data_IF_309991392030
#
_entry.id   IF_309991392030
#
_cell.length_a   1.000
_cell.length_b   1.000
_cell.length_c   1.000
_cell.angle_alpha   90.00
_cell.angle_beta   90.00
_cell.angle_gamma   90.00
#
_symmetry.space_group_name_H-M   'P 1'
#
loop_
_entity.id
_entity.type
_entity.pdbx_description
1 polymer ?
#
# COMPACT_ATOMS: atom_id res chain seq x y z
N UNK A 1 -20.29 8.21 14.02
CA UNK A 1 -18.95 7.70 14.53
C UNK A 1 -19.20 6.33 13.55
N UNK A 2 -18.60 6.97 12.26
CA UNK A 2 -18.93 6.11 10.83
C UNK A 2 -18.66 4.77 10.97
N UNK A 3 -19.45 3.82 11.29
CA UNK A 3 -18.60 2.65 11.14
C UNK A 3 -18.52 2.10 9.68
N UNK A 4 -17.32 1.41 9.57
CA UNK A 4 -16.81 1.02 8.48
C UNK A 4 -17.86 -0.50 7.70
N UNK A 5 -19.09 -0.33 7.51
CA UNK A 5 -19.85 -1.11 7.40
C UNK A 5 -20.11 -2.15 6.27
N UNK A 6 -19.60 -1.18 4.81
CA UNK A 6 -20.08 -1.69 3.98
C UNK A 6 -19.19 -1.71 2.69
N UNK A 7 -17.60 -0.98 2.72
CA UNK A 7 -16.50 -1.83 2.31
C UNK A 7 -15.78 -2.04 2.65
N UNK A 8 -15.47 -3.46 3.18
CA UNK A 8 -14.69 -4.29 3.45
C UNK A 8 -13.29 -3.63 2.26
N UNK A 9 -12.36 -2.67 2.85
CA UNK A 9 -11.64 -2.33 1.85
C UNK A 9 -10.14 -3.47 2.37
N UNK A 10 -10.11 -4.16 0.61
CA UNK A 10 -9.32 -5.39 0.47
C UNK A 10 -8.49 -5.12 1.60
N UNK A 11 -7.65 -3.77 1.92
CA UNK A 11 -6.68 -3.36 2.38
C UNK A 11 -6.71 -3.98 4.36
N UNK A 12 -7.92 -3.64 4.69
CA UNK A 12 -8.28 -4.41 6.21
C UNK A 12 -8.13 -5.86 6.09
N UNK A 13 -8.25 -6.64 5.05
CA UNK A 13 -7.81 -7.98 4.79
C UNK A 13 -6.21 -8.42 5.54
N UNK A 14 -5.70 -7.32 5.08
CA UNK A 14 -3.70 -7.94 5.11
C UNK A 14 -3.62 -7.37 6.34
N UNK A 15 -4.20 -5.75 6.71
CA UNK A 15 -3.41 -4.59 7.36
C UNK A 15 -2.32 -5.14 9.05
N UNK A 16 -3.11 -6.27 8.93
CA UNK A 16 -2.15 -7.24 10.26
C UNK A 16 -0.93 -7.64 9.80
N UNK A 17 -0.89 -7.93 8.82
CA UNK A 17 0.38 -8.60 8.10
C UNK A 17 1.89 -7.82 7.78
N UNK A 18 1.50 -6.54 8.13
CA UNK A 18 2.22 -5.35 7.70
C UNK A 18 2.91 -5.21 9.13
N UNK A 19 2.27 -5.58 10.34
CA UNK A 19 2.85 -5.43 11.87
C UNK A 19 4.39 -6.45 12.32
N UNK A 20 4.60 -5.89 12.90
CA UNK A 20 6.48 -6.78 13.24
C UNK A 20 5.58 -7.53 14.73
N UNK A 21 6.58 -8.24 15.06
CA UNK A 21 7.02 -9.06 16.43
C UNK A 21 5.32 -9.27 17.38
N UNK A 22 4.03 -10.00 16.41
CA UNK A 22 3.23 -10.32 16.94
C UNK A 22 3.22 -11.77 17.98
N UNK A 23 2.99 -11.20 19.18
CA UNK A 23 2.88 -12.56 19.53
C UNK A 23 1.81 -13.73 19.55
N UNK A 24 2.06 -14.61 19.79
CA UNK A 24 0.77 -15.64 19.44
C UNK A 24 1.32 -16.65 20.61
N UNK A 25 0.08 -17.20 20.85
CA UNK A 25 0.04 -18.94 21.50
C UNK A 25 0.47 -20.05 21.28
N UNK A 26 1.00 -20.96 22.18
CA UNK A 26 1.47 -21.90 21.75
C UNK A 26 0.80 -22.74 20.85
N UNK A 27 -0.88 -22.12 21.02
CA UNK A 27 -1.64 -23.50 20.44
C UNK A 27 -2.04 -23.09 19.01
N UNK A 28 -1.87 -21.80 18.99
CA UNK A 28 -1.84 -20.72 17.38
C UNK A 28 -0.39 -21.34 16.68
N UNK A 29 0.41 -21.33 17.33
CA UNK A 29 2.05 -21.76 16.33
C UNK A 29 1.92 -23.33 16.39
N UNK A 30 1.58 -23.84 16.43
CA UNK A 30 1.47 -25.42 16.58
C UNK A 30 0.37 -25.26 15.47
N UNK A 31 -0.94 -25.02 15.16
CA UNK A 31 -1.59 -24.82 14.16
C UNK A 31 -0.80 -24.35 13.02
N UNK A 32 -0.08 -22.94 12.74
CA UNK A 32 0.49 -22.20 11.78
C UNK A 32 1.70 -23.21 11.36
N UNK A 33 2.38 -24.10 12.14
CA UNK A 33 3.88 -24.64 12.18
C UNK A 33 4.65 -23.87 11.90
N UNK A 34 5.72 -24.48 11.43
CA UNK A 34 7.32 -23.46 11.48
C UNK A 34 7.20 -22.73 10.59
N UNK A 35 6.36 -22.79 9.41
CA UNK A 35 6.04 -21.71 8.25
C UNK A 35 5.81 -20.48 8.68
N UNK A 36 4.79 -20.34 9.60
CA UNK A 36 3.73 -19.60 10.26
C UNK A 36 4.91 -18.41 11.05
N UNK A 37 5.12 -19.61 11.91
CA UNK A 37 5.67 -19.00 13.82
C UNK A 37 7.46 -19.10 13.61
N UNK A 38 7.95 -18.42 14.59
CA UNK A 38 8.79 -19.02 15.52
C UNK A 38 9.01 -18.58 16.53
N UNK A 39 9.54 -19.36 17.77
CA UNK A 39 9.98 -19.35 18.67
C UNK A 39 11.15 -18.00 19.38
N UNK A 40 11.47 -17.40 19.77
CA UNK A 40 12.25 -16.39 20.51
C UNK A 40 11.80 -16.25 21.68
N UNK A 41 12.97 -16.25 22.39
CA UNK A 41 13.25 -16.24 23.88
C UNK A 41 12.08 -16.30 24.72
N UNK A 42 11.29 -18.03 24.29
CA UNK A 42 10.84 -18.30 25.26
C UNK A 42 9.33 -18.51 24.62
N UNK A 43 9.00 -17.35 23.54
CA UNK A 43 7.76 -16.96 23.29
C UNK A 43 7.38 -17.16 21.98
N UNK A 44 6.07 -16.94 21.38
CA UNK A 44 5.64 -17.68 20.15
C UNK A 44 5.65 -16.16 18.92
N UNK A 45 5.94 -16.12 18.35
CA UNK A 45 5.86 -15.20 17.54
C UNK A 45 5.35 -15.25 15.62
N UNK A 46 4.19 -14.76 15.19
CA UNK A 46 4.22 -14.48 13.24
C UNK A 46 5.39 -14.76 13.14
N UNK A 47 5.82 -15.04 11.55
CA UNK A 47 6.86 -15.57 11.07
C UNK A 47 7.01 -13.82 10.18
N UNK A 48 7.37 -12.94 10.05
CA UNK A 48 8.21 -12.55 9.37
C UNK A 48 8.96 -12.48 7.81
N UNK A 49 8.50 -12.47 6.67
CA UNK A 49 9.31 -12.35 5.18
C UNK A 49 10.89 -11.45 5.80
N UNK A 50 12.25 -12.04 6.31
CA UNK A 50 13.09 -10.87 6.50
C UNK A 50 13.38 -10.11 5.27
N UNK A 51 12.64 -10.08 3.70
CA UNK A 51 13.49 -9.48 2.86
C UNK A 51 12.15 -8.00 2.82
N UNK A 52 10.70 -8.75 3.15
CA UNK A 52 9.90 -7.67 3.28
C UNK A 52 9.11 -6.67 4.34
N UNK A 53 9.62 -7.58 5.31
CA UNK A 53 8.82 -7.33 6.98
C UNK A 53 7.52 -7.36 6.89
N UNK A 54 6.92 -8.06 5.89
CA UNK A 54 5.67 -8.52 6.29
C UNK A 54 5.39 -9.85 6.29
N UNK A 55 4.02 -10.24 7.19
CA UNK A 55 4.10 -11.79 7.48
C UNK A 55 3.87 -12.95 6.40
N UNK A 56 4.35 -13.47 6.61
CA UNK A 56 4.61 -14.84 5.48
C UNK A 56 3.41 -15.31 5.06
N UNK A 57 2.69 -14.92 5.36
CA UNK A 57 1.10 -15.81 4.94
C UNK A 57 0.38 -14.27 4.11
N UNK A 58 1.21 -12.86 4.19
CA UNK A 58 0.89 -11.62 3.12
C UNK A 58 0.59 -12.29 1.67
N UNK A 59 -0.47 -12.08 1.15
CA UNK A 59 -0.98 -12.44 -0.41
C UNK A 59 -0.65 -11.58 -1.33
N UNK A 60 0.36 -10.94 -1.97
CA UNK A 60 0.43 -9.60 -2.95
C UNK A 60 -0.77 -10.16 -4.49
N UNK A 61 -1.12 -11.29 -4.75
CA UNK A 61 -2.03 -11.34 -5.66
C UNK A 61 -3.13 -11.20 -5.31
N UNK A 62 -4.01 -11.47 -4.27
CA UNK A 62 -5.30 -11.37 -3.41
C UNK A 62 -5.40 -10.07 -2.54
N UNK A 63 -4.20 -9.20 -2.48
CA UNK A 63 -4.03 -8.05 -2.04
C UNK A 63 -4.36 -8.51 -0.01
N UNK A 64 -4.54 -9.84 -0.04
CA UNK A 64 -5.25 -9.99 1.58
C UNK A 64 -3.84 -11.00 2.12
N UNK A 65 -4.63 -11.29 3.52
CA UNK A 65 -4.10 -12.66 4.06
C UNK A 65 -4.74 -13.90 3.31
N UNK A 66 -3.51 -14.64 3.15
CA UNK A 66 -3.81 -16.16 2.86
C UNK A 66 -4.48 -17.09 3.28
N UNK A 67 -4.76 -16.84 4.78
CA UNK A 67 -4.59 -17.44 6.07
C UNK A 67 -6.06 -16.62 6.35
N UNK A 68 -6.92 -16.04 6.26
CA UNK A 68 -7.60 -15.15 6.74
C UNK A 68 -8.71 -15.38 7.50
N UNK A 69 -9.34 -16.90 7.21
CA UNK A 69 -10.20 -17.20 8.42
C UNK A 69 -9.60 -18.31 9.21
N UNK A 70 -8.17 -18.43 9.50
CA UNK A 70 -7.59 -19.40 10.46
C UNK A 70 -7.04 -18.18 11.41
N UNK A 71 -6.72 -16.86 10.96
CA UNK A 71 -5.26 -16.00 11.46
C UNK A 71 -5.61 -15.79 13.22
N UNK A 72 -4.61 -16.21 13.77
CA UNK A 72 -4.13 -15.85 15.33
C UNK A 72 -5.03 -14.43 15.36
N UNK A 73 -5.34 -14.77 16.87
CA UNK A 73 -5.78 -13.87 17.96
C UNK A 73 -5.64 -12.10 17.31
N UNK A 74 -4.70 -12.18 17.61
CA UNK A 74 -3.54 -11.26 17.75
C UNK A 74 -4.61 -10.09 16.00
N UNK A 75 -4.17 -10.99 15.42
CA UNK A 75 -5.20 -10.72 13.86
C UNK A 75 -6.59 -10.49 13.81
N UNK A 76 -6.99 -11.02 14.43
CA UNK A 76 -8.56 -11.07 14.60
C UNK A 76 -9.10 -9.63 15.24
N UNK A 77 -8.22 -9.47 16.62
CA UNK A 77 -8.31 -8.40 17.39
C UNK A 77 -7.58 -7.24 16.72
N UNK A 78 -6.97 -6.85 15.61
CA UNK A 78 -6.32 -5.79 14.88
C UNK A 78 -7.69 -5.47 13.94
N UNK A 79 -7.96 -4.23 14.08
CA UNK A 79 -8.97 -3.46 13.42
C UNK A 79 -8.04 -2.27 12.49
N UNK A 80 -8.28 -1.68 11.34
CA UNK A 80 -7.84 -0.86 11.01
C UNK A 80 -8.53 -0.09 10.41
N UNK A 81 -9.59 0.76 11.46
CA UNK A 81 -10.53 1.68 11.73
C UNK A 81 -9.60 2.85 12.02
N UNK A 82 -8.66 2.50 13.34
CA UNK A 82 -7.34 3.34 13.27
C UNK A 82 -6.39 3.71 13.06
N UNK A 83 -6.72 2.66 11.92
CA UNK A 83 -4.92 3.18 11.23
C UNK A 83 -5.13 4.52 9.78
N UNK A 84 -5.77 5.10 10.18
CA UNK A 84 -5.93 6.28 9.09
C UNK A 84 -4.86 6.93 8.58
N UNK A 85 -3.68 7.13 9.24
CA UNK A 85 -2.29 7.45 8.73
C UNK A 85 -1.70 6.78 7.19
N UNK A 86 -2.41 5.12 7.16
CA UNK A 86 -1.43 4.35 6.28
C UNK A 86 -3.00 4.78 5.15
N UNK A 87 -3.54 4.57 5.83
CA UNK A 87 -5.09 4.55 4.60
C UNK A 87 -4.66 6.63 3.45
N UNK A 88 -4.53 6.88 4.49
CA UNK A 88 -4.03 8.73 4.11
C UNK A 88 -2.77 7.95 2.84
N UNK A 89 -1.59 7.65 3.20
CA UNK A 89 -0.48 7.59 3.13
C UNK A 89 -0.95 6.25 1.28
N UNK A 90 -1.80 5.57 1.21
CA UNK A 90 -2.02 5.00 -0.06
C UNK A 90 -2.72 5.91 -0.91
N UNK A 91 -4.11 6.68 -0.44
CA UNK A 91 -4.46 7.54 -0.84
C UNK A 91 -3.64 8.67 -2.34
N UNK A 92 -2.79 8.96 -1.16
CA UNK A 92 -2.06 9.77 -1.48
C UNK A 92 -0.74 9.22 -2.39
N UNK A 93 -0.50 7.84 -2.20
CA UNK A 93 0.12 7.29 -3.33
C UNK A 93 -0.89 6.97 -4.46
N UNK A 94 -2.07 6.88 -5.07
CA UNK A 94 -2.43 6.17 -5.53
C UNK A 94 -3.15 7.67 -6.45
N UNK A 95 -2.99 8.69 -5.80
CA UNK A 95 -3.35 10.25 -6.35
C UNK A 95 -1.99 10.57 -7.22
N UNK A 96 -0.99 10.39 -6.38
CA UNK A 96 0.21 10.64 -6.90
C UNK A 96 0.38 9.62 -7.97
N UNK A 97 0.10 8.84 -8.48
CA UNK A 97 0.29 8.29 -9.67
C UNK A 97 -0.38 8.39 -10.55
N UNK A 98 -1.22 8.97 -10.83
CA UNK A 98 -1.92 9.96 -11.73
C UNK A 98 -1.04 11.14 -12.20
N UNK A 99 -1.31 11.92 -10.98
CA UNK A 99 -0.39 12.97 -11.09
C UNK A 99 1.04 13.15 -12.12
N UNK A 100 1.76 12.15 -11.66
CA UNK A 100 2.90 11.70 -12.04
C UNK A 100 3.01 11.76 -13.97
N UNK A 101 2.23 10.49 -14.25
CA UNK A 101 1.38 10.83 -16.08
C UNK A 101 1.32 11.60 -16.28
N UNK A 102 0.23 12.79 -15.75
CA UNK A 102 -0.27 13.70 -16.11
C UNK A 102 0.79 15.01 -16.54
N UNK A 103 1.82 15.09 -15.34
CA UNK A 103 3.47 15.89 -15.33
C UNK A 103 3.89 15.40 -16.49
N UNK A 104 4.37 13.66 -16.62
CA UNK A 104 4.91 13.27 -17.41
C UNK A 104 4.56 13.88 -19.46
N UNK A 105 3.30 13.92 -19.28
CA UNK A 105 2.21 14.40 -20.53
C UNK A 105 2.33 15.79 -20.86
N UNK A 106 2.66 17.03 -19.73
CA UNK A 106 2.55 18.03 -19.84
C UNK A 106 4.21 18.42 -19.81
N UNK A 107 4.96 17.93 -19.42
CA UNK A 107 6.55 17.88 -20.13
C UNK A 107 7.11 17.55 -21.69
N UNK A 108 6.33 16.18 -22.01
CA UNK A 108 6.24 15.68 -23.41
C UNK A 108 5.84 17.22 -24.53
N UNK A 109 4.64 17.88 -24.22
CA UNK A 109 3.96 18.50 -24.92
C UNK A 109 4.60 20.16 -24.52
N UNK A 110 5.88 20.26 -23.36
CA UNK A 110 6.26 21.58 -23.22
C UNK A 110 7.75 21.43 -24.54
N UNK A 111 8.11 20.00 -24.57
CA UNK A 111 9.25 20.03 -24.75
C UNK A 111 9.18 19.60 -26.51
N UNK A 112 7.71 19.44 -27.10
CA UNK A 112 7.03 19.58 -28.15
C UNK A 112 6.93 20.96 -28.79
N UNK A 113 6.57 21.78 -28.08
CA UNK A 113 6.43 23.22 -28.08
C UNK A 113 7.34 24.00 -28.08
N UNK A 114 8.56 23.59 -27.51
CA UNK A 114 10.13 24.36 -27.59
C UNK A 114 10.71 23.86 -28.94
N UNK A 115 10.52 22.40 -29.66
CA UNK A 115 11.02 22.24 -30.71
C UNK A 115 10.51 22.93 -31.70
N UNK A 116 9.19 23.40 -31.95
CA UNK A 116 8.28 23.51 -33.05
C UNK A 116 8.51 25.45 -32.86
N UNK A 117 8.76 26.08 -31.74
CA UNK A 117 9.37 26.99 -31.55
C UNK A 117 10.56 27.74 -30.90
N UNK A 118 11.52 27.34 -31.30
CA UNK A 118 12.68 27.49 -30.53
C UNK A 118 13.32 28.97 -30.31
N UNK A 119 12.69 30.07 -30.65
CA UNK A 119 13.10 31.55 -30.68
C UNK A 119 12.24 31.71 -29.55
N UNK A 120 11.30 31.08 -29.15
CA UNK A 120 10.50 31.03 -27.61
C UNK A 120 10.45 30.74 -26.45
N UNK A 121 10.70 31.27 -25.82
CA UNK A 121 10.38 30.46 -24.35
C UNK A 121 9.39 29.65 -23.93
N UNK A 122 9.92 28.69 -23.20
CA UNK A 122 8.82 26.99 -23.24
C UNK A 122 7.92 27.46 -22.53
N UNK A 123 7.31 28.20 -21.58
CA UNK A 123 6.08 28.80 -21.25
C UNK A 123 5.28 29.31 -22.44
N UNK A 124 5.80 30.32 -23.29
CA UNK A 124 5.07 31.30 -24.12
C UNK A 124 5.05 30.52 -25.36
N UNK A 125 5.83 29.27 -25.58
CA UNK A 125 5.59 28.39 -26.80
C UNK A 125 4.81 27.60 -26.11
N UNK A 126 4.12 26.80 -25.25
CA UNK A 126 3.42 25.99 -24.92
C UNK A 126 2.35 26.56 -24.93
N UNK A 127 1.78 28.33 -24.19
CA UNK A 127 0.72 28.96 -24.41
C UNK A 127 0.03 29.05 -26.00
N UNK A 128 1.04 29.05 -26.77
CA UNK A 128 1.01 29.49 -28.29
C UNK A 128 0.19 27.90 -29.02
N UNK A 129 1.04 26.98 -28.51
CA UNK A 129 0.44 25.64 -29.21
C UNK A 129 -0.86 24.95 -28.17
N UNK A 130 -0.72 25.33 -26.95
CA UNK A 130 -2.00 24.64 -26.40
C UNK A 130 -3.01 25.61 -25.79
N UNK A 131 -3.90 26.72 -26.56
CA UNK A 131 -3.77 27.92 -25.38
C UNK A 131 -5.21 27.48 -25.09
N UNK A 132 -6.13 26.26 -25.11
CA UNK A 132 -6.92 25.90 -24.58
C UNK A 132 -6.83 25.03 -23.19
N UNK A 133 -5.41 24.78 -23.11
CA UNK A 133 -5.30 23.72 -21.51
C UNK A 133 -4.10 25.08 -20.70
N UNK A 134 -4.51 26.03 -21.08
CA UNK A 134 -3.80 27.43 -20.34
C UNK A 134 -4.71 27.96 -19.42
#
# INVERSE_FOLDING_TARGET
MTLCDEVRVEYCQSACCHIKDKEITEAEALTLGDHGAIKREGEWYLRNNPNTGACVYLNPTLGGCGIYDQRPQVCRDYSCVNDTARIEHLIEMVQNADLEHRLSVVDDLRKTATEAYPDLNPDEAFELMFPDLT
#
